data_IF_324393393056
#
_entry.id   IF_324393393056
#
_cell.length_a   1.000
_cell.length_b   1.000
_cell.length_c   1.000
_cell.angle_alpha   90.00
_cell.angle_beta   90.00
_cell.angle_gamma   90.00
#
_symmetry.space_group_name_H-M   'P 1'
#
loop_
_entity.id
_entity.type
_entity.pdbx_description
1 polymer ?
#
# COMPACT_ATOMS: atom_id res chain seq x y z
N UNK A 1 -13.29 -33.77 -22.87
CA UNK A 1 -12.72 -32.84 -22.54
C UNK A 1 -14.29 -31.62 -22.70
N UNK A 2 -15.05 -32.07 -22.63
CA UNK A 2 -16.70 -31.03 -22.40
C UNK A 2 -16.57 -30.91 -20.76
N UNK A 3 -16.08 -31.41 -20.10
CA UNK A 3 -16.08 -31.73 -18.55
C UNK A 3 -15.53 -30.42 -18.11
N UNK A 4 -14.96 -29.79 -18.36
CA UNK A 4 -13.75 -28.87 -17.99
C UNK A 4 -13.91 -27.70 -18.50
N UNK A 5 -14.88 -28.03 -19.68
CA UNK A 5 -14.85 -26.46 -20.97
C UNK A 5 -15.42 -24.94 -19.74
N UNK A 6 -16.60 -25.39 -18.96
CA UNK A 6 -16.97 -24.71 -18.04
C UNK A 6 -16.43 -24.80 -17.00
N UNK A 7 -15.78 -25.19 -16.07
CA UNK A 7 -14.87 -24.55 -14.89
C UNK A 7 -14.19 -23.90 -15.37
N UNK A 8 -12.82 -23.91 -16.87
CA UNK A 8 -12.27 -23.20 -17.20
C UNK A 8 -12.96 -21.96 -17.68
N UNK A 9 -13.75 -21.95 -18.32
CA UNK A 9 -14.26 -20.84 -18.44
C UNK A 9 -15.13 -19.54 -17.59
N UNK A 10 -15.14 -20.40 -16.33
CA UNK A 10 -15.92 -19.85 -15.20
C UNK A 10 -14.72 -19.19 -14.64
N UNK A 11 -13.00 -20.08 -14.36
CA UNK A 11 -12.30 -19.45 -14.14
C UNK A 11 -11.64 -18.37 -15.22
N UNK A 12 -11.44 -18.12 -16.21
CA UNK A 12 -11.30 -17.35 -16.94
C UNK A 12 -12.06 -16.20 -16.99
N UNK A 13 -13.21 -16.13 -16.73
CA UNK A 13 -14.34 -14.50 -16.68
C UNK A 13 -13.82 -14.34 -14.89
N UNK A 14 -13.74 -15.10 -13.97
CA UNK A 14 -13.26 -14.75 -12.51
C UNK A 14 -12.02 -14.03 -12.65
N UNK A 15 -10.86 -14.85 -13.82
CA UNK A 15 -9.72 -13.88 -13.52
C UNK A 15 -10.37 -12.42 -14.34
N UNK A 16 -10.93 -12.46 -15.38
CA UNK A 16 -11.11 -11.11 -16.15
C UNK A 16 -11.93 -10.07 -15.17
N UNK A 17 -12.88 -10.53 -14.24
CA UNK A 17 -13.81 -9.85 -13.55
C UNK A 17 -12.30 -9.36 -12.40
N UNK A 18 -11.78 -9.97 -11.37
CA UNK A 18 -10.66 -9.23 -10.78
C UNK A 18 -9.99 -8.71 -11.42
N UNK A 19 -9.24 -8.80 -12.71
CA UNK A 19 -8.23 -8.05 -13.32
C UNK A 19 -9.20 -6.45 -13.45
N UNK A 20 -10.27 -6.50 -14.21
CA UNK A 20 -10.93 -5.42 -14.42
C UNK A 20 -11.13 -4.42 -12.81
N UNK A 21 -11.89 -5.12 -11.96
CA UNK A 21 -12.25 -4.41 -10.79
C UNK A 21 -10.82 -3.85 -10.27
N UNK A 22 -9.51 -4.67 -9.76
CA UNK A 22 -8.52 -4.24 -9.48
C UNK A 22 -8.28 -2.80 -10.52
N UNK A 23 -8.15 -3.08 -11.60
CA UNK A 23 -7.92 -1.91 -12.30
C UNK A 23 -8.39 -0.77 -12.64
N UNK A 24 -10.03 -0.64 -12.02
CA UNK A 24 -11.09 0.35 -11.83
C UNK A 24 -10.94 0.73 -10.39
N UNK A 25 -10.10 -0.17 -9.61
CA UNK A 25 -9.75 0.39 -8.24
C UNK A 25 -8.77 0.82 -8.04
N UNK A 26 -7.39 0.41 -8.61
CA UNK A 26 -6.24 1.73 -9.32
C UNK A 26 -6.55 2.91 -9.86
N UNK A 27 -7.26 2.80 -10.69
CA UNK A 27 -7.39 4.55 -11.21
C UNK A 27 -8.40 5.04 -10.45
N UNK A 28 -9.29 4.90 -9.09
CA UNK A 28 -9.89 5.82 -8.24
C UNK A 28 -8.06 5.79 -7.36
N UNK A 29 -7.66 4.88 -7.06
CA UNK A 29 -6.88 5.13 -6.19
C UNK A 29 -5.95 6.42 -6.88
N UNK A 30 -5.46 6.38 -7.80
CA UNK A 30 -4.19 6.93 -8.71
C UNK A 30 -4.82 8.69 -8.42
N UNK A 31 -6.17 8.56 -8.41
CA UNK A 31 -7.12 10.13 -8.43
C UNK A 31 -7.17 10.52 -7.26
N UNK A 32 -7.17 9.50 -6.66
CA UNK A 32 -7.47 9.93 -4.88
C UNK A 32 -5.98 10.83 -4.43
N UNK A 33 -6.23 12.32 -4.34
CA UNK A 33 -5.03 12.68 -3.24
C UNK A 33 -5.31 12.44 -2.08
N UNK A 34 -4.21 12.94 -0.72
CA UNK A 34 -4.52 12.75 0.27
C UNK A 34 -5.60 13.83 0.74
N UNK A 35 -5.69 14.49 0.45
CA UNK A 35 -6.97 15.54 0.36
C UNK A 35 -8.50 15.17 0.14
N UNK A 36 -8.59 14.32 -0.76
CA UNK A 36 -9.62 13.86 -1.35
C UNK A 36 -10.41 12.32 0.14
N UNK A 37 -9.51 11.86 0.52
CA UNK A 37 -9.57 11.59 1.84
C UNK A 37 -10.47 11.84 2.48
N UNK A 38 -9.91 12.87 3.09
CA UNK A 38 -10.56 13.95 4.32
C UNK A 38 -12.36 13.87 4.11
N UNK A 39 -12.51 14.15 2.54
CA UNK A 39 -14.58 14.52 3.02
C UNK A 39 -14.84 12.61 2.49
N UNK A 40 -14.15 11.88 2.61
CA UNK A 40 -14.47 10.51 2.30
C UNK A 40 -14.94 10.38 3.34
N UNK A 41 -16.19 9.36 3.58
CA UNK A 41 -16.50 8.34 4.95
C UNK A 41 -15.36 8.14 5.42
N UNK A 42 -15.40 7.81 7.06
CA UNK A 42 -14.72 7.14 7.67
C UNK A 42 -14.61 5.23 7.37
N UNK A 43 -15.82 4.92 6.79
CA UNK A 43 -16.22 3.37 6.30
C UNK A 43 -15.33 3.60 4.78
N UNK A 44 -15.31 4.28 4.16
CA UNK A 44 -15.20 4.58 2.76
C UNK A 44 -13.69 4.32 2.90
N UNK A 45 -12.92 5.55 3.49
CA UNK A 45 -11.33 5.59 3.78
C UNK A 45 -10.81 4.16 4.19
N UNK A 46 -11.74 3.77 5.06
CA UNK A 46 -11.52 2.14 5.73
C UNK A 46 -11.23 1.02 4.70
N UNK A 47 -12.16 1.11 4.17
CA UNK A 47 -12.34 -0.03 2.91
C UNK A 47 -10.85 0.51 1.79
N UNK A 48 -10.59 1.68 1.06
CA UNK A 48 -9.26 2.09 0.52
C UNK A 48 -8.21 1.65 1.08
N UNK A 49 -7.89 2.16 2.28
CA UNK A 49 -6.68 1.38 2.97
C UNK A 49 -6.65 -0.19 2.97
N UNK A 50 -8.05 -0.62 3.21
CA UNK A 50 -7.92 -2.27 3.38
C UNK A 50 -7.69 -2.97 1.80
N UNK A 51 -8.16 -2.35 1.07
CA UNK A 51 -8.08 -2.70 -0.74
C UNK A 51 -6.42 -2.22 -1.07
N UNK A 52 -5.90 -1.08 -0.49
CA UNK A 52 -4.69 -1.06 -0.59
C UNK A 52 -3.77 -2.13 -0.41
N UNK A 53 -3.97 -2.38 1.12
CA UNK A 53 -3.26 -3.53 1.84
C UNK A 53 -3.16 -4.70 1.07
N UNK A 54 -4.04 -5.42 0.59
CA UNK A 54 -4.95 -6.44 -0.46
C UNK A 54 -3.98 -6.42 -1.87
N UNK A 55 -4.29 -5.16 -2.41
CA UNK A 55 -3.88 -5.17 -3.36
C UNK A 55 -2.20 -5.29 -3.48
N UNK A 56 -1.41 -4.58 -2.48
CA UNK A 56 0.04 -4.68 -2.34
C UNK A 56 0.27 -6.06 -2.00
N UNK A 57 -0.28 -6.60 -1.26
CA UNK A 57 0.18 -8.42 -0.71
C UNK A 57 -0.20 -9.02 -1.84
N UNK A 58 -1.16 -8.65 -2.64
CA UNK A 58 -0.68 -9.90 -3.63
C UNK A 58 0.07 -9.64 -4.53
N UNK A 59 -0.01 -7.85 -5.21
CA UNK A 59 1.39 -7.76 -6.22
C UNK A 59 2.43 -8.52 -5.54
N UNK A 60 3.09 -8.32 -4.51
CA UNK A 60 3.96 -9.20 -3.61
C UNK A 60 3.98 -10.58 -3.70
N UNK A 61 3.17 -11.32 -3.64
CA UNK A 61 2.59 -12.52 -3.85
C UNK A 61 2.90 -13.37 -5.18
N UNK A 62 2.21 -12.77 -6.09
CA UNK A 62 2.43 -12.79 -7.53
C UNK A 62 3.70 -12.69 -8.09
N UNK A 63 4.38 -11.37 -7.62
CA UNK A 63 5.76 -10.72 -8.60
C UNK A 63 6.91 -11.70 -8.03
N UNK A 64 6.90 -11.79 -6.96
CA UNK A 64 7.78 -12.80 -5.88
C UNK A 64 7.88 -13.96 -5.72
N UNK A 65 6.59 -14.64 -5.65
CA UNK A 65 6.73 -16.50 -5.26
C UNK A 65 6.00 -16.77 -6.49
N UNK A 66 4.93 -16.95 -7.42
CA UNK A 66 4.08 -17.30 -8.06
C UNK A 66 4.80 -17.00 -9.76
N UNK A 67 4.84 -15.81 -10.23
CA UNK A 67 5.34 -16.06 -11.84
C UNK A 67 6.98 -16.74 -11.53
N UNK A 68 7.97 -16.69 -10.59
CA UNK A 68 9.10 -17.77 -10.54
C UNK A 68 8.39 -19.10 -10.34
N UNK A 69 7.29 -19.58 -10.15
CA UNK A 69 7.45 -20.73 -10.42
C UNK A 69 6.26 -21.23 -11.73
N UNK A 70 5.88 -19.98 -12.35
CA UNK A 70 5.68 -20.62 -13.79
C UNK A 70 6.62 -20.35 -14.58
N UNK A 71 7.45 -19.69 -14.58
CA UNK A 71 8.61 -19.67 -15.21
C UNK A 71 9.47 -21.00 -15.08
N UNK A 72 10.05 -21.40 -13.78
CA UNK A 72 10.25 -23.12 -13.68
C UNK A 72 10.06 -23.80 -14.35
N UNK A 73 7.99 -24.14 -14.88
CA UNK A 73 7.80 -25.15 -15.80
C UNK A 73 8.88 -25.67 -17.06
N UNK A 74 9.39 -24.19 -17.10
CA UNK A 74 10.02 -24.37 -18.70
C UNK A 74 11.42 -25.29 -18.56
N UNK A 75 12.10 -25.34 -17.63
CA UNK A 75 12.85 -25.75 -16.91
C UNK A 75 13.06 -27.43 -16.89
N UNK A 76 13.89 -28.17 -17.72
CA UNK A 76 14.45 -29.83 -17.11
C UNK A 76 14.64 -30.10 -15.32
N UNK A 77 14.40 -31.04 -15.10
CA UNK A 77 14.88 -31.24 -14.21
C UNK A 77 16.34 -31.78 -13.83
N UNK A 78 16.93 -31.02 -13.10
CA UNK A 78 18.25 -30.87 -12.72
C UNK A 78 18.52 -32.61 -12.55
N UNK A 79 20.11 -33.02 -12.47
CA UNK A 79 20.60 -34.20 -12.61
C UNK A 79 20.39 -34.24 -10.84
N UNK A 80 20.44 -35.64 -10.84
CA UNK A 80 20.42 -36.09 -8.96
C UNK A 80 20.97 -35.79 -8.28
N UNK A 81 22.61 -36.08 -8.46
CA UNK A 81 23.32 -34.66 -7.85
C UNK A 81 22.84 -33.65 -7.24
N UNK A 82 23.19 -32.39 -8.40
CA UNK A 82 22.30 -31.23 -8.27
C UNK A 82 21.01 -30.86 -7.55
N UNK A 83 20.03 -31.94 -7.93
CA UNK A 83 18.46 -31.87 -7.01
C UNK A 83 18.72 -32.37 -5.62
N UNK A 84 20.19 -32.72 -4.89
CA UNK A 84 20.17 -33.46 -3.80
C UNK A 84 21.05 -32.05 -3.45
N UNK A 85 21.58 -31.17 -3.95
CA UNK A 85 22.17 -29.58 -3.33
C UNK A 85 21.45 -28.63 -3.24
N UNK A 86 20.65 -28.69 -4.17
CA UNK A 86 19.56 -27.93 -4.13
C UNK A 86 18.43 -27.88 -3.01
N UNK A 87 18.32 -29.19 -3.12
CA UNK A 87 17.06 -29.73 -2.05
C UNK A 87 17.66 -29.44 -0.41
N UNK A 88 19.13 -29.66 -0.01
CA UNK A 88 19.16 -29.65 1.12
C UNK A 88 19.87 -28.12 1.12
N UNK A 89 20.24 -27.47 0.56
CA UNK A 89 20.46 -25.68 0.27
C UNK A 89 19.31 -25.49 0.88
N UNK A 90 18.46 -25.33 -0.21
CA UNK A 90 16.59 -24.44 0.17
C UNK A 90 16.18 -25.22 0.94
N UNK A 91 16.20 -26.52 1.72
CA UNK A 91 16.26 -26.65 3.58
C UNK A 91 16.51 -26.34 4.25
N UNK A 92 18.08 -25.78 4.53
CA UNK A 92 18.79 -25.24 5.31
C UNK A 92 18.64 -23.69 5.24
N UNK A 93 18.03 -23.18 4.37
CA UNK A 93 18.17 -21.39 4.53
C UNK A 93 16.46 -21.33 4.82
N UNK A 94 15.44 -22.61 4.29
CA UNK A 94 14.22 -22.81 5.26
C UNK A 94 14.40 -22.19 6.15
N UNK A 95 15.19 -23.65 7.06
CA UNK A 95 15.19 -23.46 8.59
C UNK A 95 15.50 -22.31 9.37
N UNK A 96 16.92 -21.54 8.56
CA UNK A 96 17.32 -20.59 9.12
C UNK A 96 16.42 -19.11 8.87
N UNK A 97 15.39 -19.35 7.76
CA UNK A 97 14.72 -18.25 7.55
C UNK A 97 13.46 -17.92 8.75
N UNK A 98 12.93 -19.69 9.02
CA UNK A 98 12.05 -19.81 10.18
C UNK A 98 12.64 -18.75 11.17
N UNK A 99 13.66 -19.30 11.63
CA UNK A 99 13.90 -19.08 12.84
C UNK A 99 14.16 -17.47 13.12
N UNK A 100 14.86 -16.95 11.46
CA UNK A 100 15.04 -15.28 11.80
C UNK A 100 13.10 -14.76 11.57
N UNK A 101 12.15 -15.35 11.45
CA UNK A 101 11.09 -15.01 11.16
C UNK A 101 10.70 -14.58 12.48
N UNK A 102 10.70 -14.58 13.78
CA UNK A 102 10.36 -14.32 14.63
C UNK A 102 9.95 -12.93 15.33
N UNK A 103 10.84 -11.90 14.56
CA UNK A 103 10.86 -10.43 14.91
C UNK A 103 9.59 -9.72 13.95
N UNK A 104 9.94 -10.85 12.93
CA UNK A 104 8.64 -10.26 11.70
C UNK A 104 7.17 -10.38 12.64
N UNK A 105 7.04 -11.53 12.57
CA UNK A 105 5.83 -12.06 13.65
C UNK A 105 5.52 -11.40 14.73
N UNK A 106 6.30 -10.88 15.41
CA UNK A 106 6.30 -9.97 16.68
C UNK A 106 5.83 -8.80 15.62
N UNK A 107 6.08 -7.91 15.40
CA UNK A 107 6.00 -6.74 14.55
C UNK A 107 4.88 -6.86 13.65
N UNK A 108 4.27 -7.74 13.16
CA UNK A 108 2.52 -7.97 12.44
C UNK A 108 1.84 -7.93 13.08
N UNK A 109 1.75 -8.44 14.55
CA UNK A 109 0.86 -8.39 15.29
C UNK A 109 0.83 -7.23 16.17
N UNK A 110 1.89 -6.38 16.17
CA UNK A 110 1.53 -5.66 17.11
C UNK A 110 0.55 -4.26 16.69
N UNK A 111 -0.56 -3.80 17.33
CA UNK A 111 -1.61 -2.81 16.88
C UNK A 111 -0.82 -1.44 15.95
N UNK A 112 -0.33 -0.81 16.88
CA UNK A 112 0.26 0.34 16.96
C UNK A 112 2.27 0.46 16.97
N UNK A 113 3.04 0.20 15.90
CA UNK A 113 4.67 -0.38 16.24
C UNK A 113 4.66 1.40 16.29
N UNK A 114 5.44 1.95 17.49
CA UNK A 114 6.55 3.13 17.51
C UNK A 114 6.79 3.29 16.69
N UNK A 115 7.07 4.30 16.15
CA UNK A 115 7.99 5.23 15.16
C UNK A 115 9.41 4.91 14.90
N UNK A 116 9.76 4.49 16.61
CA UNK A 116 11.34 4.66 16.58
C UNK A 116 11.73 3.01 16.30
N UNK A 117 10.77 2.52 16.38
CA UNK A 117 11.11 1.14 15.66
C UNK A 117 10.73 0.61 14.19
N UNK A 118 10.47 1.60 13.55
CA UNK A 118 10.07 1.78 12.26
C UNK A 118 11.07 0.65 11.23
N UNK A 119 12.66 1.56 11.58
CA UNK A 119 13.35 1.38 10.68
C UNK A 119 14.13 -0.07 11.20
N UNK A 120 13.91 -0.67 12.45
CA UNK A 120 14.42 -1.63 12.86
C UNK A 120 13.30 -3.07 12.46
N UNK A 121 11.92 -2.72 12.37
CA UNK A 121 10.79 -3.32 12.06
C UNK A 121 10.97 -3.57 10.12
N UNK A 122 11.27 -2.49 9.42
CA UNK A 122 11.47 -2.58 7.89
C UNK A 122 12.92 -3.20 7.53
N UNK A 123 13.98 -3.13 8.59
CA UNK A 123 15.24 -3.72 8.10
C UNK A 123 14.79 -5.11 8.33
N UNK A 124 14.34 -5.60 9.59
CA UNK A 124 13.54 -7.53 10.18
C UNK A 124 13.40 -7.86 8.53
N UNK A 125 11.55 -6.63 8.11
CA UNK A 125 11.10 -7.32 6.98
C UNK A 125 11.76 -7.43 5.79
N UNK A 126 12.98 -6.76 5.12
CA UNK A 126 13.72 -6.78 4.19
C UNK A 126 14.44 -8.24 4.49
N UNK A 127 15.06 -8.12 5.07
CA UNK A 127 16.11 -9.23 5.56
C UNK A 127 15.17 -10.58 5.36
N UNK A 128 14.24 -10.90 6.30
CA UNK A 128 13.37 -12.25 5.79
C UNK A 128 13.10 -12.27 4.46
N UNK A 129 12.58 -10.77 3.70
CA UNK A 129 12.06 -11.45 2.22
C UNK A 129 13.79 -11.52 1.60
N UNK A 130 14.48 -10.87 1.24
CA UNK A 130 15.46 -11.94 0.93
C UNK A 130 15.87 -13.24 1.31
N UNK A 131 15.78 -13.69 2.80
CA UNK A 131 16.57 -14.64 2.92
C UNK A 131 15.33 -15.91 2.46
N UNK A 132 13.99 -15.40 2.71
CA UNK A 132 12.74 -16.26 1.86
C UNK A 132 12.58 -16.58 0.53
N UNK A 133 13.38 -15.54 -0.20
CA UNK A 133 13.60 -15.72 -1.77
C UNK A 133 14.73 -17.22 -1.94
N UNK A 134 15.48 -16.81 -1.12
CA UNK A 134 17.37 -17.78 -0.81
C UNK A 134 16.65 -19.52 -0.98
N UNK A 135 15.85 -19.70 -0.15
CA UNK A 135 15.02 -20.51 0.00
C UNK A 135 13.99 -21.19 -0.84
N UNK A 136 13.15 -20.22 -1.44
CA UNK A 136 11.97 -20.14 -1.91
C UNK A 136 12.57 -20.74 -3.14
N UNK A 137 12.79 -20.39 -4.18
CA UNK A 137 13.66 -20.68 -5.49
C UNK A 137 14.10 -22.03 -5.87
N UNK A 138 14.83 -22.51 -5.16
CA UNK A 138 15.72 -23.67 -4.65
C UNK A 138 14.39 -25.04 -4.75
N UNK A 139 13.59 -24.37 -3.87
CA UNK A 139 12.75 -25.63 -3.63
C UNK A 139 11.15 -25.70 -4.28
N UNK A 140 11.04 -24.32 -4.90
CA UNK A 140 9.87 -24.15 -6.13
C UNK A 140 10.62 -25.11 -7.36
N UNK A 141 11.53 -24.59 -7.36
CA UNK A 141 12.15 -25.25 -8.55
C UNK A 141 11.93 -26.64 -8.70
N UNK A 142 12.51 -27.17 -7.94
CA UNK A 142 12.44 -29.03 -7.34
C UNK A 142 11.32 -29.03 -7.22
N UNK A 143 10.44 -28.65 -6.94
CA UNK A 143 8.75 -29.29 -7.02
C UNK A 143 8.28 -28.95 -8.01
N UNK A 144 8.49 -28.02 -8.64
CA UNK A 144 7.64 -27.68 -10.33
C UNK A 144 7.93 -28.73 -11.40
N UNK A 145 9.68 -28.82 -11.44
CA UNK A 145 10.37 -29.81 -12.03
C UNK A 145 10.50 -31.57 -12.27
N UNK A 146 10.49 -31.72 -10.90
CA UNK A 146 9.90 -32.84 -10.78
C UNK A 146 8.29 -33.68 -10.65
N UNK A 147 7.56 -32.53 -11.16
CA UNK A 147 6.48 -32.41 -11.25
C UNK A 147 5.41 -33.20 -10.19
N UNK A 148 5.71 -32.47 -8.74
CA UNK A 148 4.93 -32.86 -7.45
C UNK A 148 3.69 -31.95 -7.37
N UNK A 149 3.03 -32.49 -7.90
CA UNK A 149 1.65 -31.83 -7.93
C UNK A 149 1.00 -31.69 -6.39
N UNK A 150 1.29 -32.84 -5.78
CA UNK A 150 0.99 -32.63 -4.33
C UNK A 150 1.83 -31.48 -3.07
N UNK A 151 2.72 -31.55 -3.59
CA UNK A 151 3.68 -30.55 -2.94
C UNK A 151 3.30 -29.02 -3.27
N UNK A 152 2.86 -28.86 -4.37
CA UNK A 152 2.51 -27.42 -5.14
C UNK A 152 1.06 -26.46 -4.56
N UNK A 153 0.30 -27.28 -3.80
CA UNK A 153 -0.89 -26.53 -2.95
C UNK A 153 0.47 -26.39 -1.80
N UNK A 154 0.83 -26.92 -1.03
CA UNK A 154 1.47 -26.61 0.26
C UNK A 154 2.87 -25.63 0.49
N UNK A 155 3.57 -25.61 -1.18
CA UNK A 155 4.70 -24.22 -1.52
C UNK A 155 3.55 -23.05 -1.52
N UNK A 156 2.43 -23.02 -2.57
CA UNK A 156 1.79 -21.70 -2.86
C UNK A 156 1.22 -21.64 -1.70
N UNK A 157 0.59 -22.13 -0.73
CA UNK A 157 -0.22 -21.49 0.48
C UNK A 157 1.05 -21.40 1.75
N UNK A 158 2.12 -21.46 1.82
CA UNK A 158 3.36 -21.77 2.25
C UNK A 158 3.76 -20.19 1.92
N UNK A 159 3.61 -19.47 0.54
CA UNK A 159 4.29 -18.49 -0.06
C UNK A 159 3.02 -17.11 -0.04
N UNK A 160 1.88 -17.56 0.53
CA UNK A 160 0.96 -17.08 0.56
C UNK A 160 0.64 -16.56 1.77
N UNK A 161 1.05 -17.00 2.90
CA UNK A 161 1.14 -16.55 4.02
C UNK A 161 2.67 -15.52 4.64
N UNK A 162 3.24 -16.17 3.81
CA UNK A 162 5.05 -15.39 4.30
C UNK A 162 4.80 -14.61 3.97
N UNK A 163 4.48 -14.13 2.48
CA UNK A 163 4.10 -12.62 1.88
C UNK A 163 3.26 -11.42 2.74
N UNK A 164 1.88 -12.47 3.17
CA UNK A 164 1.05 -11.67 4.26
C UNK A 164 2.01 -11.13 5.71
N UNK A 165 2.46 -11.84 6.17
CA UNK A 165 3.15 -11.35 7.23
C UNK A 165 4.53 -10.21 6.57
N UNK A 166 4.87 -10.39 5.79
CA UNK A 166 5.77 -9.04 4.91
C UNK A 166 5.34 -7.99 5.00
N UNK A 167 3.72 -8.16 4.23
CA UNK A 167 3.53 -7.10 3.98
C UNK A 167 2.42 -6.52 5.33
N UNK A 168 2.53 -6.98 6.22
CA UNK A 168 1.60 -6.47 7.44
C UNK A 168 2.84 -5.61 8.18
N UNK A 169 4.02 -6.61 8.20
CA UNK A 169 5.04 -5.32 8.78
C UNK A 169 4.95 -4.41 7.71
N UNK A 170 6.05 -4.18 6.63
CA UNK A 170 5.52 -3.56 5.57
C UNK A 170 4.64 -2.07 5.68
N UNK A 171 3.04 -2.75 6.14
CA UNK A 171 1.89 -1.46 6.13
C UNK A 171 2.12 -1.15 6.94
N UNK A 172 2.31 -1.52 8.47
CA UNK A 172 2.90 -0.60 9.61
C UNK A 172 4.22 0.07 9.97
N UNK A 173 5.08 0.10 8.92
CA UNK A 173 6.19 0.40 8.42
C UNK A 173 6.31 1.73 7.32
N UNK A 174 5.21 1.81 6.53
CA UNK A 174 4.83 2.63 5.80
C UNK A 174 4.51 3.84 6.82
N UNK A 175 5.53 5.10 6.20
CA UNK A 175 5.00 6.52 7.28
C UNK A 175 3.29 6.55 6.81
N UNK A 176 2.87 6.07 8.08
CA UNK A 176 1.31 6.92 8.69
C UNK A 176 1.02 8.52 7.66
N UNK A 177 0.33 8.57 6.69
CA UNK A 177 0.17 9.93 6.01
C UNK A 177 0.35 10.69 7.31
N UNK A 178 1.05 11.59 7.56
CA UNK A 178 1.09 12.81 8.65
C UNK A 178 -0.25 13.38 8.21
N UNK A 179 -0.79 13.00 9.35
CA UNK A 179 -2.25 13.23 9.66
C UNK A 179 -2.12 14.69 9.93
N UNK A 180 -1.97 15.60 8.39
CA UNK A 180 -1.70 16.97 8.55
C UNK A 180 -2.92 17.87 8.79
N UNK A 181 -2.86 17.70 10.26
CA UNK A 181 -3.59 18.75 10.68
C UNK A 181 -4.20 19.89 10.36
N UNK A 182 -5.17 20.48 9.27
CA UNK A 182 -5.72 21.41 9.10
C UNK A 182 -6.20 22.95 10.29
N UNK A 183 -5.58 23.84 9.88
CA UNK A 183 -6.41 24.78 10.80
C UNK A 183 -8.19 25.53 9.73
N UNK A 184 -8.51 25.07 10.36
CA UNK A 184 -10.35 25.86 9.65
C UNK A 184 -10.61 26.87 10.11
N UNK A 185 -10.72 27.96 9.22
CA UNK A 185 -10.74 29.35 9.60
C UNK A 185 -12.72 29.12 9.00
N UNK A 186 -12.94 30.03 9.76
CA UNK A 186 -14.70 30.44 8.82
C UNK A 186 -14.07 31.93 7.78
N UNK A 187 -14.84 31.63 6.54
CA UNK A 187 -14.13 32.53 6.04
C UNK A 187 -15.50 33.86 6.12
N UNK A 188 -16.07 34.75 5.80
CA UNK A 188 -17.33 35.93 5.34
C UNK A 188 -17.25 35.76 4.27
N UNK A 189 -18.49 36.09 2.58
CA UNK A 189 -18.65 36.14 1.64
C UNK A 189 -18.20 37.49 0.83
N UNK A 190 -17.57 38.43 1.61
CA UNK A 190 -16.88 39.34 1.56
C UNK A 190 -14.94 39.26 1.21
N UNK A 191 -14.93 38.29 2.02
CA UNK A 191 -13.17 37.75 2.35
C UNK A 191 -12.98 36.80 1.12
N UNK A 192 -14.08 36.47 0.66
CA UNK A 192 -13.87 35.30 -0.34
C UNK A 192 -14.23 36.05 -2.07
N UNK A 193 -14.98 37.00 -2.42
CA UNK A 193 -14.82 37.60 -3.17
C UNK A 193 -13.46 38.45 -3.10
N UNK A 194 -12.52 38.95 -2.21
CA UNK A 194 -11.53 39.97 -2.29
C UNK A 194 -10.54 38.68 -2.74
N UNK A 195 -10.60 37.22 -2.59
CA UNK A 195 -9.35 36.20 -2.60
C UNK A 195 -9.26 35.69 -4.62
N UNK A 196 -8.17 35.94 -4.75
CA UNK A 196 -8.05 35.20 -6.43
C UNK A 196 -8.28 33.42 -6.07
N UNK A 197 -9.34 32.84 -6.25
CA UNK A 197 -9.62 31.47 -6.19
C UNK A 197 -9.74 30.91 -7.76
N UNK A 198 -9.18 29.50 -7.96
CA UNK A 198 -9.18 28.58 -8.87
C UNK A 198 -9.68 27.30 -8.73
N UNK A 199 -11.06 27.09 -9.23
CA UNK A 199 -11.61 25.78 -9.04
C UNK A 199 -10.72 24.69 -8.93
N UNK A 200 -10.99 23.83 -8.16
CA UNK A 200 -10.53 22.29 -8.45
C UNK A 200 -11.16 21.22 -8.57
N UNK A 201 -12.43 21.09 -8.08
CA UNK A 201 -13.30 19.94 -8.22
C UNK A 201 -14.58 20.43 -7.04
N UNK A 202 -15.77 19.60 -7.50
CA UNK A 202 -16.69 19.54 -6.91
C UNK A 202 -16.94 18.49 -5.91
N UNK A 203 -17.15 18.19 -5.05
CA UNK A 203 -17.36 17.38 -3.67
C UNK A 203 -18.62 17.12 -4.19
N UNK A 204 -19.94 17.67 -4.07
CA UNK A 204 -21.41 17.08 -4.37
C UNK A 204 -21.46 18.38 -4.78
N UNK A 205 -22.98 18.55 -5.37
CA UNK A 205 -23.68 19.37 -6.54
C UNK A 205 -23.80 20.53 -5.61
N UNK A 206 -23.53 20.96 -4.22
CA UNK A 206 -23.85 22.24 -3.63
C UNK A 206 -22.52 22.66 -3.10
N UNK A 207 -20.92 21.55 -2.99
CA UNK A 207 -20.04 21.69 -2.60
C UNK A 207 -18.88 21.79 -3.41
N UNK A 208 -18.09 22.81 -3.16
CA UNK A 208 -16.55 22.89 -4.20
C UNK A 208 -15.34 22.94 -3.32
N UNK A 209 -14.46 22.62 -3.89
CA UNK A 209 -13.24 23.39 -3.53
C UNK A 209 -12.32 23.67 -4.63
N UNK A 210 -11.77 25.41 -3.97
CA UNK A 210 -10.88 25.87 -4.38
C UNK A 210 -9.45 26.02 -4.17
N UNK A 211 -8.44 26.41 -4.68
CA UNK A 211 -7.26 27.19 -4.62
C UNK A 211 -7.03 28.30 -4.75
N UNK A 212 -6.21 28.78 -3.91
CA UNK A 212 -5.83 30.38 -3.90
C UNK A 212 -4.57 30.15 -5.35
N UNK A 213 -5.45 31.54 -6.29
CA UNK A 213 -4.86 31.62 -7.61
C UNK A 213 -2.80 32.41 -7.49
N UNK A 214 -2.48 32.20 -6.01
CA UNK A 214 -0.95 33.09 -6.23
C UNK A 214 -0.31 31.59 -5.90
N UNK A 215 -1.05 30.38 -5.23
CA UNK A 215 -0.27 29.63 -4.50
C UNK A 215 0.09 28.29 -5.46
N UNK A 216 0.81 28.52 -5.86
CA UNK A 216 1.57 27.56 -6.86
C UNK A 216 2.03 26.34 -6.33
N UNK A 217 1.99 25.72 -4.53
CA UNK A 217 2.61 24.94 -3.99
C UNK A 217 0.70 24.59 -3.71
N UNK A 218 -0.57 24.77 -3.86
CA UNK A 218 -1.86 24.42 -2.92
C UNK A 218 -2.10 23.91 -2.06
N UNK A 219 -1.46 24.44 -0.88
CA UNK A 219 -1.20 23.94 0.01
C UNK A 219 -2.80 24.44 1.36
N UNK A 220 -2.88 25.36 0.77
CA UNK A 220 -3.92 26.25 1.05
C UNK A 220 -5.06 26.36 0.41
N UNK A 221 -6.24 25.24 0.73
CA UNK A 221 -7.38 25.31 0.45
C UNK A 221 -9.01 25.83 0.48
N UNK A 222 -10.00 26.06 0.05
CA UNK A 222 -11.24 26.59 0.43
C UNK A 222 -12.43 25.75 -0.10
N UNK A 223 -13.22 25.27 1.20
CA UNK A 223 -14.38 24.17 1.00
C UNK A 223 -15.91 25.60 0.93
N UNK A 224 -16.35 25.69 -0.43
CA UNK A 224 -17.16 26.30 0.03
C UNK A 224 -18.40 25.58 -0.85
N UNK A 225 -19.20 25.79 0.86
CA UNK A 225 -20.74 25.53 0.70
C UNK A 225 -21.44 26.23 -0.14
N UNK A 226 -22.21 27.08 -1.49
CA UNK A 226 -23.09 27.72 -2.29
C UNK A 226 -24.61 27.78 -1.31
N UNK A 227 -24.91 26.47 -0.85
CA UNK A 227 -26.46 26.51 -0.37
C UNK A 227 -26.35 27.01 1.10
N UNK A 228 -25.27 26.66 1.94
CA UNK A 228 -25.30 27.21 3.36
C UNK A 228 -24.56 28.26 3.54
N UNK A 229 -24.17 29.05 1.78
CA UNK A 229 -22.82 30.30 2.67
C UNK A 229 -21.98 29.93 3.61
N UNK A 230 -21.22 28.78 3.31
CA UNK A 230 -20.42 28.45 4.16
C UNK A 230 -19.12 28.27 3.93
N UNK A 231 -18.28 29.22 4.18
CA UNK A 231 -16.99 29.00 3.12
C UNK A 231 -15.54 29.01 4.36
N UNK A 232 -15.12 27.45 4.59
CA UNK A 232 -13.66 27.20 5.09
C UNK A 232 -12.88 27.44 4.37
N UNK A 233 -11.62 27.98 4.83
CA UNK A 233 -10.03 27.94 4.58
C UNK A 233 -9.34 26.86 5.49
N UNK A 234 -8.90 26.30 5.22
CA UNK A 234 -7.91 25.14 5.50
C UNK A 234 -6.64 25.55 5.60
N UNK A 235 -5.75 25.06 6.40
CA UNK A 235 -4.48 25.77 6.38
C UNK A 235 -3.52 24.81 7.13
N UNK A 236 -2.20 24.02 6.37
CA UNK A 236 -1.74 22.97 7.19
C UNK A 236 -0.94 23.58 8.60
N UNK A 237 -1.36 22.71 9.53
CA UNK A 237 -0.92 22.95 11.15
C UNK A 237 0.83 23.48 10.75
N UNK A 238 1.15 22.57 10.29
CA UNK A 238 3.08 22.32 10.27
C UNK A 238 3.52 23.87 9.81
N UNK A 239 2.85 24.96 9.32
CA UNK A 239 3.30 26.23 8.35
C UNK A 239 3.14 27.56 9.37
N UNK A 240 2.16 27.05 10.26
CA UNK A 240 1.98 28.60 11.27
C UNK A 240 3.34 28.06 12.02
N UNK A 241 3.80 27.18 12.78
CA UNK A 241 4.81 27.44 13.22
C UNK A 241 6.02 28.21 12.52
N UNK A 242 6.34 28.06 10.72
CA UNK A 242 7.20 28.85 10.68
C UNK A 242 6.94 30.90 10.68
N UNK A 243 5.98 30.66 10.44
CA UNK A 243 5.45 32.37 9.84
C UNK A 243 5.24 32.89 11.57
N UNK A 244 4.85 32.03 12.64
CA UNK A 244 5.05 32.47 14.09
C UNK A 244 6.53 33.22 14.53
N UNK A 245 7.53 31.56 14.30
CA UNK A 245 9.20 32.18 14.56
C UNK A 245 9.20 33.52 13.67
N UNK A 246 8.93 34.11 12.65
CA UNK A 246 9.54 35.11 12.21
C UNK A 246 8.81 36.55 12.49
N UNK A 247 7.42 36.44 13.19
CA UNK A 247 7.23 37.34 14.15
C UNK A 247 7.19 37.92 15.00
N UNK A 248 8.29 36.89 15.98
CA UNK A 248 8.85 37.10 16.46
C UNK A 248 10.04 37.14 16.74
N UNK A 249 11.16 36.95 15.63
CA UNK A 249 12.12 37.39 15.61
C UNK A 249 12.45 39.34 14.91
N UNK A 250 10.95 39.74 14.42
CA UNK A 250 10.98 40.87 14.20
C UNK A 250 10.69 42.18 15.46
N UNK A 251 9.64 41.79 16.64
CA UNK A 251 9.64 42.14 17.87
C UNK A 251 10.43 41.99 18.70
N UNK A 252 11.67 41.38 18.42
CA UNK A 252 12.73 41.37 19.48
C UNK A 252 14.01 42.51 19.22
N UNK A 253 13.21 42.85 17.49
CA UNK A 253 14.28 43.68 17.01
C UNK A 253 14.22 45.91 17.27
N UNK A 254 13.03 46.01 18.00
CA UNK A 254 12.89 47.15 18.16
C UNK A 254 13.08 48.04 19.77
#
# INVERSE_FOLDING_TARGET
MDKFIGPIITLLIALITNVIAFYQFRIKFKIFNEFDKLFLNKSEQKKLTDFQFLSDWFLLFFAMYLMPLIAFYQFEKPSHNWSLYLGTFGLLFMMISICCFVPVFIYAFQKDLPVQKYSKARKWGLANMILSLIWFYPISYLVVTSKSWLAMPAIILFALLYSLFLNLVANQTKKKPSTTEYLVDILTEEELKQTPLIHAYIIDDKKSVLYHGGDLSRKTFYVCDFSSKIYLKYTPFQELDINTNELRTENVSQ
#
